data_IF_300809178959
#
_entry.id   IF_300809178959
#
_cell.length_a   1.000
_cell.length_b   1.000
_cell.length_c   1.000
_cell.angle_alpha   90.00
_cell.angle_beta   90.00
_cell.angle_gamma   90.00
#
_symmetry.space_group_name_H-M   'P 1'
#
loop_
_entity.id
_entity.type
_entity.pdbx_description
1 polymer ?
#
# COMPACT_ATOMS: atom_id res chain seq x y z
N UNK A 1 6.84 -11.66 -12.99
CA UNK A 1 7.13 -12.11 -12.48
C UNK A 1 7.89 -11.65 -11.48
N UNK A 2 7.84 -10.69 -11.33
CA UNK A 2 8.32 -10.25 -10.26
C UNK A 2 7.50 -9.90 -9.63
N UNK A 3 7.02 -10.04 -8.94
CA UNK A 3 6.64 -9.41 -7.77
C UNK A 3 6.93 -9.86 -6.33
N UNK A 4 8.58 -10.30 -6.68
CA UNK A 4 8.50 -10.27 -4.97
C UNK A 4 8.93 -9.57 -4.08
N UNK A 5 8.75 -8.09 -4.93
CA UNK A 5 9.06 -6.89 -3.75
C UNK A 5 8.02 -7.01 -2.87
N UNK A 6 6.58 -6.89 -3.41
CA UNK A 6 5.34 -6.44 -3.26
C UNK A 6 5.08 -8.15 -2.36
N UNK A 7 5.20 -9.27 -2.32
CA UNK A 7 5.29 -10.27 -1.56
C UNK A 7 6.37 -10.54 -0.61
N UNK A 8 7.54 -9.88 -0.85
CA UNK A 8 8.29 -10.03 0.71
C UNK A 8 7.89 -9.71 1.92
N UNK A 9 7.91 -10.25 3.22
CA UNK A 9 7.56 -10.17 4.46
C UNK A 9 9.10 -9.62 4.92
N UNK A 10 8.77 -8.32 5.79
CA UNK A 10 9.52 -7.29 6.55
C UNK A 10 8.65 -6.16 7.10
N UNK A 11 9.74 -5.81 7.61
CA UNK A 11 9.36 -4.82 8.16
C UNK A 11 9.47 -3.13 7.21
N UNK A 12 7.76 -2.56 6.72
CA UNK A 12 7.90 -1.90 6.03
C UNK A 12 7.09 -0.35 6.76
N UNK A 13 7.55 0.85 6.45
CA UNK A 13 6.53 2.00 6.80
C UNK A 13 6.18 2.07 5.89
N UNK A 14 4.58 2.26 6.33
CA UNK A 14 3.75 2.64 5.13
C UNK A 14 2.70 4.23 5.41
N UNK A 15 2.80 4.78 4.59
CA UNK A 15 2.63 6.05 4.42
C UNK A 15 1.01 6.08 3.10
N UNK A 16 0.39 7.13 3.77
CA UNK A 16 -1.15 7.11 3.05
C UNK A 16 -1.32 8.73 3.24
N UNK A 17 -0.83 9.21 2.66
CA UNK A 17 -1.07 11.01 2.88
C UNK A 17 -2.51 11.42 3.17
N UNK A 18 -3.38 10.82 1.95
CA UNK A 18 -4.82 11.10 1.95
C UNK A 18 -5.52 11.03 3.34
N UNK A 19 -5.28 9.86 4.15
CA UNK A 19 -5.62 9.67 5.00
C UNK A 19 -5.21 9.95 6.46
N UNK A 20 -3.77 10.89 6.20
CA UNK A 20 -2.93 11.02 7.24
C UNK A 20 -2.29 10.02 7.90
N UNK A 21 -2.32 8.76 7.56
CA UNK A 21 -1.67 7.38 7.79
C UNK A 21 -0.21 7.32 7.59
N UNK A 22 0.59 7.14 8.49
CA UNK A 22 2.39 7.13 8.72
C UNK A 22 2.40 6.10 9.82
N UNK A 23 2.75 5.04 9.37
CA UNK A 23 3.19 3.92 10.47
C UNK A 23 3.75 2.94 10.06
N UNK A 24 4.53 1.86 10.92
CA UNK A 24 5.42 0.83 10.90
C UNK A 24 4.64 -0.45 10.89
N UNK A 25 5.22 -1.56 9.76
CA UNK A 25 4.14 -2.47 10.15
C UNK A 25 5.17 -3.59 9.79
N UNK A 26 5.71 -4.58 10.58
CA UNK A 26 6.26 -5.27 10.86
C UNK A 26 5.69 -7.02 10.44
N UNK A 27 6.21 -7.77 9.82
CA UNK A 27 5.95 -9.44 9.60
C UNK A 27 4.79 -9.64 8.47
N UNK A 28 4.82 -8.06 7.58
CA UNK A 28 3.60 -7.94 6.83
C UNK A 28 4.38 -7.55 5.56
N UNK A 29 3.73 -8.53 3.64
CA UNK A 29 4.87 -8.41 2.64
C UNK A 29 3.59 -6.97 2.37
N UNK A 30 4.16 -6.00 1.52
CA UNK A 30 3.34 -4.70 0.95
C UNK A 30 1.97 -5.18 0.27
N UNK A 31 1.83 -6.48 -0.23
CA UNK A 31 0.49 -6.98 -0.80
C UNK A 31 -0.51 -7.27 0.50
N UNK A 32 0.15 -7.74 1.58
CA UNK A 32 -0.72 -7.68 2.98
C UNK A 32 -0.73 -6.78 3.78
N UNK A 33 0.00 -6.03 3.51
CA UNK A 33 -0.32 -4.31 3.77
C UNK A 33 -1.83 -3.40 3.42
N UNK A 34 -1.62 -3.80 1.92
CA UNK A 34 -2.59 -3.29 1.32
C UNK A 34 -3.78 -4.08 1.57
N UNK A 35 -3.95 -4.96 1.41
CA UNK A 35 -5.26 -5.96 2.06
C UNK A 35 -5.73 -5.83 3.47
N UNK A 36 -4.93 -5.15 4.53
CA UNK A 36 -5.16 -4.98 5.68
C UNK A 36 -6.05 -3.76 5.17
N UNK A 37 -5.35 -2.65 4.86
CA UNK A 37 -6.18 -0.94 4.98
C UNK A 37 -7.12 -1.14 4.19
N UNK A 38 -7.22 -2.05 2.84
CA UNK A 38 -8.17 -2.02 2.06
C UNK A 38 -9.31 -2.25 3.01
N UNK A 39 -9.43 -2.73 3.77
CA UNK A 39 -10.84 -3.41 4.76
C UNK A 39 -11.36 -1.60 5.33
N UNK A 40 -10.24 -1.01 5.77
CA UNK A 40 -10.74 0.50 6.40
C UNK A 40 -10.95 1.29 5.35
N UNK A 41 -10.04 1.52 4.46
CA UNK A 41 -10.03 2.10 3.00
C UNK A 41 -10.04 1.78 1.64
N UNK A 42 -11.37 1.40 1.66
CA UNK A 42 -11.77 1.13 0.49
C UNK A 42 -11.40 1.42 -0.44
N UNK A 43 -10.87 2.59 -0.90
CA UNK A 43 -9.89 3.05 -2.12
C UNK A 43 -8.65 2.00 -2.42
N UNK A 44 -8.56 1.67 -1.33
CA UNK A 44 -7.11 0.63 -1.49
C UNK A 44 -7.77 -0.18 -2.36
N UNK A 45 -8.48 -0.78 -2.43
CA UNK A 45 -8.72 -2.55 -3.30
C UNK A 45 -8.13 -2.27 -4.41
N UNK A 46 -8.54 -0.84 -5.13
CA UNK A 46 -8.10 -0.85 -6.31
C UNK A 46 -6.63 -0.03 -6.74
N UNK A 47 -6.30 0.36 -5.32
CA UNK A 47 -4.48 1.06 -5.69
C UNK A 47 -3.34 0.09 -6.11
N UNK A 48 -2.55 0.94 -6.49
CA UNK A 48 -1.19 0.05 -6.84
C UNK A 48 -0.13 0.38 -5.30
N UNK A 49 0.40 -0.89 -5.34
CA UNK A 49 1.22 -0.72 -4.34
C UNK A 49 2.62 -0.09 -4.91
N UNK A 50 3.63 0.94 -4.01
CA UNK A 50 4.29 1.11 -4.49
C UNK A 50 5.76 0.67 -3.82
N UNK A 51 6.72 0.09 -3.40
CA UNK A 51 7.67 -0.06 -2.80
C UNK A 51 8.77 0.56 -3.30
N UNK A 52 9.57 1.87 -2.09
CA UNK A 52 10.67 1.91 -2.77
C UNK A 52 11.54 1.79 -1.07
N UNK A 53 12.41 0.81 -1.11
CA UNK A 53 13.60 0.64 -0.22
C UNK A 53 12.19 -0.09 0.63
N UNK A 54 11.78 0.43 1.85
CA UNK A 54 11.30 -0.14 3.20
C UNK A 54 10.10 0.79 3.32
N UNK A 55 9.83 1.44 2.35
CA UNK A 55 8.87 2.84 2.58
C UNK A 55 7.71 1.86 1.35
N UNK A 56 6.28 1.77 1.69
CA UNK A 56 5.22 1.42 0.97
C UNK A 56 3.91 2.61 0.94
N UNK A 57 3.88 2.62 -0.30
CA UNK A 57 2.77 4.19 -0.29
C UNK A 57 1.61 3.35 -1.29
N UNK A 58 0.77 4.10 -1.90
CA UNK A 58 -0.57 3.72 -2.74
C UNK A 58 -0.90 4.60 -3.73
N UNK A 59 -1.16 4.16 -4.80
CA UNK A 59 -1.40 5.01 -6.20
C UNK A 59 -2.28 5.11 -6.29
N UNK A 60 -3.67 5.75 -6.33
CA UNK A 60 -4.82 5.55 -6.74
C UNK A 60 -5.26 5.85 -8.03
N UNK A 61 -5.92 5.16 -8.24
CA UNK A 61 -6.33 5.39 -10.10
C UNK A 61 -6.71 6.75 -10.52
N UNK A 62 -6.18 7.71 -11.11
CA UNK A 62 -6.21 9.03 -11.22
C UNK A 62 -7.61 9.21 -12.05
N UNK A 63 -7.95 8.59 -13.18
CA UNK A 63 -8.55 8.46 -13.83
C UNK A 63 -10.39 8.58 -13.11
N UNK A 64 -10.35 8.53 -12.75
CA UNK A 64 -12.02 8.51 -12.01
C UNK A 64 -11.98 10.00 -11.53
N UNK A 65 -11.90 10.52 -11.87
CA UNK A 65 -12.69 11.19 -11.66
C UNK A 65 -13.70 11.74 -12.02
N UNK A 66 -13.77 11.18 -12.46
CA UNK A 66 -14.50 11.89 -12.60
C UNK A 66 -15.43 12.19 -12.36
N UNK A 67 -14.88 12.04 -12.27
CA UNK A 67 -15.53 11.77 -11.91
C UNK A 67 -15.72 12.44 -12.03
#
# INVERSE_FOLDING_TARGET
MSNLLLDAVGTYRVQYPQAGLDLTIAGYSPNQIKSELASQYRELATATVQVAGNVVTFALPSGQKNG
#
